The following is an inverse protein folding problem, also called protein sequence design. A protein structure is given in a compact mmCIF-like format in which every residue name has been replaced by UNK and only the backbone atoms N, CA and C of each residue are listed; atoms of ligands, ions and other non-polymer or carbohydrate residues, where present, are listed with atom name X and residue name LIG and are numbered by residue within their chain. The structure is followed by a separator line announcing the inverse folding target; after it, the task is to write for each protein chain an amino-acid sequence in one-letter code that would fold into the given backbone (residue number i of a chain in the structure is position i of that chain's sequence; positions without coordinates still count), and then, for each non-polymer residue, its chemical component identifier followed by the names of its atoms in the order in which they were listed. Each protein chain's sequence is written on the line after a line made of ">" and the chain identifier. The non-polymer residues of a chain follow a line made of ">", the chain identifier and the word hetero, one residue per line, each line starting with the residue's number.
data_IF_721798617052
#
_entry.id   IF_721798617052
#
_cell.length_a   1.000
_cell.length_b   1.000
_cell.length_c   1.000
_cell.angle_alpha   90.00
_cell.angle_beta   90.00
_cell.angle_gamma   90.00
#
_symmetry.space_group_name_H-M   'P 1'
#
loop_
_entity.id
_entity.type
_entity.pdbx_description
1 polymer ?
#
# COMPACT_ATOMS: atom_id res chain seq x y z
N UNK A 1 -43.73 7.75 4.63
CA UNK A 1 -42.80 8.29 5.12
C UNK A 1 -41.53 8.04 4.54
N UNK A 2 -41.16 9.85 4.70
CA UNK A 2 -39.97 10.20 3.70
C UNK A 2 -38.87 10.41 4.56
N UNK A 3 -37.81 9.60 4.72
CA UNK A 3 -36.64 9.83 5.27
C UNK A 3 -35.73 10.90 4.65
N UNK A 4 -35.43 12.33 5.66
CA UNK A 4 -34.93 12.95 5.10
C UNK A 4 -33.62 13.04 5.39
N UNK A 5 -33.21 13.14 3.77
CA UNK A 5 -31.45 12.79 4.23
C UNK A 5 -30.39 14.01 4.53
N UNK A 6 -29.81 14.03 5.83
CA UNK A 6 -29.18 15.38 6.30
C UNK A 6 -27.47 15.15 5.40
N UNK A 7 -27.49 16.71 4.87
CA UNK A 7 -26.46 16.86 3.93
C UNK A 7 -25.54 17.11 4.93
N UNK A 8 -24.56 16.92 5.29
CA UNK A 8 -23.48 17.38 6.47
C UNK A 8 -22.73 18.34 5.33
N UNK A 9 -22.40 19.80 5.89
CA UNK A 9 -22.20 21.19 5.66
C UNK A 9 -20.52 20.52 5.72
N UNK A 10 -19.70 20.84 4.92
CA UNK A 10 -18.05 20.82 4.71
C UNK A 10 -17.76 21.55 5.18
N UNK A 11 -17.43 21.82 6.57
CA UNK A 11 -16.45 22.99 7.26
C UNK A 11 -15.07 23.37 6.42
N UNK A 12 -15.34 24.32 5.62
CA UNK A 12 -14.45 24.88 4.88
C UNK A 12 -13.13 25.15 5.96
N UNK A 13 -11.49 24.33 5.30
CA UNK A 13 -10.51 24.89 6.42
C UNK A 13 -9.95 25.75 5.72
N UNK A 14 -10.19 27.22 5.99
CA UNK A 14 -8.91 28.48 5.45
C UNK A 14 -7.73 27.59 5.98
N UNK A 15 -6.94 27.24 4.58
CA UNK A 15 -5.65 26.97 4.94
C UNK A 15 -4.64 28.73 4.48
N UNK A 16 -3.87 28.85 5.33
CA UNK A 16 -3.06 30.35 5.37
C UNK A 16 -2.52 30.22 3.77
N UNK A 17 -2.44 31.02 2.94
CA UNK A 17 -1.80 31.54 1.27
C UNK A 17 -0.59 31.35 2.07
N UNK A 18 0.76 30.69 1.25
CA UNK A 18 1.78 30.52 1.41
C UNK A 18 2.54 31.39 0.43
N UNK A 19 3.35 32.70 1.32
CA UNK A 19 4.42 33.70 1.28
C UNK A 19 4.95 33.86 -0.39
N UNK A 20 4.60 34.75 -0.82
CA UNK A 20 4.80 34.64 -2.59
C UNK A 20 6.14 34.30 -3.20
N UNK A 21 7.45 34.46 -1.80
CA UNK A 21 8.69 34.25 -2.71
C UNK A 21 9.25 32.74 -2.88
N UNK A 22 8.14 31.76 -2.59
CA UNK A 22 8.65 30.24 -2.99
C UNK A 22 7.86 29.77 -4.54
N UNK A 23 8.13 30.54 -5.31
CA UNK A 23 7.27 29.95 -6.66
C UNK A 23 8.04 29.42 -7.83
N UNK A 24 9.53 29.14 -7.64
CA UNK A 24 10.34 28.15 -8.75
C UNK A 24 9.21 26.58 -8.59
N UNK A 25 8.12 26.70 -10.03
CA UNK A 25 7.10 25.95 -9.94
C UNK A 25 7.94 24.24 -10.57
N UNK A 26 8.19 23.50 -9.71
CA UNK A 26 9.09 21.94 -10.27
C UNK A 26 8.39 21.57 -11.82
N UNK A 27 8.95 21.29 -13.03
CA UNK A 27 8.18 20.90 -13.51
C UNK A 27 7.41 19.66 -13.29
N UNK A 28 6.43 19.46 -13.88
CA UNK A 28 4.92 18.43 -13.10
C UNK A 28 5.23 16.78 -13.80
N UNK A 29 5.75 16.31 -13.05
CA UNK A 29 6.42 14.82 -12.88
C UNK A 29 5.04 13.90 -12.68
N UNK A 30 4.39 13.44 -14.18
CA UNK A 30 3.31 12.47 -14.25
C UNK A 30 2.42 12.21 -13.06
N UNK A 31 0.97 12.52 -13.04
CA UNK A 31 0.05 11.95 -12.67
C UNK A 31 0.05 11.24 -11.19
N UNK A 32 1.14 12.27 -10.42
CA UNK A 32 1.14 12.03 -8.67
C UNK A 32 0.22 13.42 -8.44
N UNK A 33 0.21 12.98 -7.44
CA UNK A 33 -0.59 13.96 -6.63
C UNK A 33 0.75 15.63 -6.15
N UNK A 34 0.59 16.84 -6.54
CA UNK A 34 1.54 17.68 -6.37
C UNK A 34 2.49 17.27 -4.75
N UNK A 35 3.96 17.38 -5.29
CA UNK A 35 4.82 17.32 -4.10
C UNK A 35 4.35 17.96 -2.80
N UNK A 36 4.82 16.95 -1.50
CA UNK A 36 4.75 17.98 -0.16
C UNK A 36 5.56 19.04 0.01
N UNK A 37 6.74 18.76 -0.97
CA UNK A 37 8.18 19.47 -0.55
C UNK A 37 7.93 20.53 -1.70
N UNK A 38 8.50 21.77 -1.16
CA UNK A 38 8.93 22.77 -1.97
C UNK A 38 10.02 22.45 -2.54
N UNK A 39 10.51 23.30 -3.64
CA UNK A 39 12.39 22.91 -4.43
C UNK A 39 13.14 23.35 -3.51
N UNK A 40 13.54 23.91 -2.98
CA UNK A 40 14.45 24.40 -2.11
C UNK A 40 14.18 23.06 -0.69
N UNK A 41 13.09 22.66 -0.58
CA UNK A 41 13.05 21.54 0.42
C UNK A 41 13.10 20.18 -0.34
N UNK A 42 13.42 20.42 -1.35
CA UNK A 42 13.62 18.61 -2.01
C UNK A 42 15.74 18.76 -2.01
N UNK A 43 15.46 20.12 -2.49
CA UNK A 43 17.74 20.31 -2.25
C UNK A 43 18.45 20.48 -1.44
N UNK A 44 17.51 20.46 -0.18
CA UNK A 44 17.92 20.54 1.05
C UNK A 44 18.12 18.61 1.14
N UNK A 45 16.93 18.27 1.22
CA UNK A 45 16.73 16.37 1.34
C UNK A 45 18.13 16.26 0.33
N UNK A 46 17.99 16.17 -0.87
CA UNK A 46 19.22 15.91 -1.74
C UNK A 46 20.36 16.13 -1.52
N UNK A 47 20.82 17.44 -0.71
CA UNK A 47 21.91 17.21 -0.06
C UNK A 47 22.51 17.03 0.73
N UNK A 48 21.84 16.16 1.89
CA UNK A 48 21.87 15.01 3.00
C UNK A 48 21.78 13.75 2.51
N UNK A 49 21.25 13.17 1.35
CA UNK A 49 21.07 11.84 0.80
C UNK A 49 22.61 11.32 1.50
N UNK A 50 23.45 11.74 0.95
CA UNK A 50 24.84 10.68 1.03
C UNK A 50 25.07 10.70 2.28
N UNK A 51 24.80 11.29 3.46
CA UNK A 51 25.18 10.90 4.56
C UNK A 51 24.12 10.14 5.07
N UNK A 52 22.32 9.80 4.58
CA UNK A 52 21.68 8.77 4.89
C UNK A 52 22.18 7.79 4.15
N UNK A 53 22.46 7.28 2.95
CA UNK A 53 23.37 6.35 2.71
C UNK A 53 24.51 5.54 3.51
N UNK A 54 25.55 6.69 4.14
CA UNK A 54 26.35 6.43 4.99
C UNK A 54 25.94 5.93 5.90
N UNK A 55 25.01 6.50 6.93
CA UNK A 55 23.89 6.14 8.09
C UNK A 55 23.47 4.58 8.08
N UNK A 56 22.94 4.29 6.92
CA UNK A 56 22.38 3.18 6.42
C UNK A 56 23.16 1.64 6.02
N UNK A 57 24.60 2.21 5.94
CA UNK A 57 25.68 1.15 5.69
C UNK A 57 25.91 0.95 6.82
N UNK A 58 26.09 1.68 7.87
CA UNK A 58 27.09 1.39 9.19
C UNK A 58 25.82 0.83 9.93
N UNK A 59 26.13 -0.75 10.58
CA UNK A 59 25.65 -1.20 11.58
C UNK A 59 25.05 -0.99 12.39
N UNK A 60 25.88 0.10 13.22
CA UNK A 60 25.23 0.59 14.22
C UNK A 60 24.48 1.60 14.28
N UNK A 61 22.81 1.09 14.99
CA UNK A 61 21.67 1.69 15.04
C UNK A 61 21.60 2.99 15.48
N UNK A 62 22.97 3.49 16.33
CA UNK A 62 22.93 4.79 16.89
C UNK A 62 23.54 5.97 15.94
N UNK A 63 23.91 5.95 14.87
CA UNK A 63 24.50 6.26 13.15
C UNK A 63 23.37 7.29 12.95
N UNK A 64 21.72 5.80 12.75
CA UNK A 64 20.97 6.48 12.37
C UNK A 64 19.59 6.95 12.91
N UNK A 65 19.99 6.82 14.29
CA UNK A 65 19.09 7.71 15.26
C UNK A 65 19.77 8.95 15.11
N UNK A 66 20.93 9.52 15.34
CA UNK A 66 21.56 10.76 15.36
C UNK A 66 21.57 11.77 13.83
N UNK A 67 21.20 10.69 12.60
CA UNK A 67 21.18 11.28 11.81
C UNK A 67 19.71 12.35 11.07
N UNK A 68 18.53 11.00 11.81
CA UNK A 68 17.66 11.67 11.98
C UNK A 68 17.39 12.75 13.12
N UNK A 69 18.12 12.46 13.98
CA UNK A 69 17.70 14.05 15.19
C UNK A 69 18.34 14.91 14.48
N UNK A 70 19.68 15.38 13.82
CA UNK A 70 20.27 16.71 13.52
C UNK A 70 19.59 16.88 11.94
N UNK A 71 19.25 15.51 10.95
CA UNK A 71 18.47 16.06 9.85
C UNK A 71 16.93 16.97 10.14
N UNK A 72 16.46 16.16 10.86
CA UNK A 72 15.40 16.99 11.07
C UNK A 72 14.91 18.50 12.30
N UNK A 73 16.10 18.70 12.81
CA UNK A 73 16.37 20.03 13.55
C UNK A 73 16.90 21.09 12.75
N UNK A 74 17.86 20.53 11.72
CA UNK A 74 18.33 21.49 10.48
C UNK A 74 17.36 21.68 9.65
N UNK A 75 16.30 20.51 9.17
CA UNK A 75 15.03 20.96 8.52
C UNK A 75 14.21 21.93 9.27
N UNK A 76 13.45 22.06 10.55
CA UNK A 76 12.91 22.39 11.31
C UNK A 76 13.33 24.18 11.81
N UNK A 77 15.04 24.65 11.69
CA UNK A 77 15.73 25.63 11.80
C UNK A 77 15.52 26.27 10.13
N UNK A 78 15.67 25.30 9.25
CA UNK A 78 15.43 26.21 7.98
C UNK A 78 14.47 26.68 7.47
N UNK A 79 12.88 25.29 7.55
CA UNK A 79 11.82 25.83 7.99
C UNK A 79 10.83 25.58 9.71
N UNK A 80 10.91 26.71 10.31
CA UNK A 80 10.26 27.29 11.36
C UNK A 80 8.78 26.77 11.17
N UNK A 81 7.77 26.29 12.13
CA UNK A 81 6.50 26.10 11.99
C UNK A 81 5.76 27.58 12.59
N UNK A 82 4.94 28.00 12.23
CA UNK A 82 3.89 28.52 12.77
C UNK A 82 4.24 28.59 14.62
N UNK A 83 4.85 29.30 15.24
CA UNK A 83 4.89 29.33 17.00
C UNK A 83 3.44 29.90 17.34
N UNK A 84 2.30 30.21 16.62
CA UNK A 84 0.75 30.53 17.12
C UNK A 84 0.26 29.15 17.34
N UNK A 85 0.44 28.23 17.14
CA UNK A 85 0.02 26.89 17.35
C UNK A 85 0.16 26.69 18.70
N UNK A 86 -0.87 25.95 19.67
CA UNK A 86 -1.06 25.09 20.82
C UNK A 86 0.02 24.08 20.37
N UNK A 87 0.67 23.97 21.46
CA UNK A 87 2.05 22.89 21.83
C UNK A 87 1.55 21.73 21.77
N UNK A 88 0.58 21.01 21.79
CA UNK A 88 0.07 19.42 20.95
C UNK A 88 -0.16 19.43 20.09
N UNK A 89 -0.74 20.83 19.35
CA UNK A 89 -0.68 21.04 17.95
C UNK A 89 0.61 20.77 17.00
N UNK A 90 1.47 21.46 17.72
CA UNK A 90 2.91 22.04 17.08
C UNK A 90 4.01 20.29 17.02
N UNK A 91 3.22 19.60 18.20
CA UNK A 91 4.18 18.30 18.65
C UNK A 91 3.33 17.18 17.17
N UNK A 92 2.11 17.35 17.02
CA UNK A 92 1.40 15.98 15.89
C UNK A 92 2.23 16.62 14.78
N UNK A 93 2.07 18.37 14.24
CA UNK A 93 2.75 18.58 13.00
C UNK A 93 4.01 18.40 12.74
N UNK A 94 4.94 18.47 14.02
CA UNK A 94 5.88 18.06 14.08
C UNK A 94 6.82 16.34 13.90
N UNK A 95 5.39 15.89 14.49
CA UNK A 95 5.77 14.40 14.38
C UNK A 95 5.18 13.59 12.46
N UNK A 96 4.49 14.49 12.25
CA UNK A 96 3.80 14.38 10.75
C UNK A 96 4.98 14.57 10.07
N UNK A 97 5.74 15.65 10.07
CA UNK A 97 6.31 16.29 9.02
C UNK A 97 7.57 15.18 9.06
N UNK A 98 8.21 14.38 10.45
CA UNK A 98 9.32 13.65 10.65
C UNK A 98 8.96 12.61 9.64
N UNK A 99 8.03 12.15 10.22
CA UNK A 99 7.44 10.71 8.85
C UNK A 99 7.59 11.18 7.27
N UNK A 100 6.97 12.10 7.20
CA UNK A 100 7.44 12.51 5.74
C UNK A 100 8.46 12.23 5.38
N UNK A 101 9.43 13.35 6.01
CA UNK A 101 11.20 13.16 6.04
C UNK A 101 11.41 11.91 5.91
N UNK A 102 11.22 11.21 6.98
CA UNK A 102 11.73 9.98 6.83
C UNK A 102 11.37 8.82 5.56
N UNK A 103 9.70 9.09 5.52
CA UNK A 103 9.23 8.27 4.32
C UNK A 103 10.20 8.98 2.51
N UNK A 104 10.16 10.13 2.45
CA UNK A 104 10.67 10.90 1.38
C UNK A 104 12.42 10.15 0.94
N UNK A 105 12.94 10.07 2.51
CA UNK A 105 14.98 9.09 2.31
C UNK A 105 14.33 8.09 2.05
N UNK A 106 12.90 7.20 2.79
CA UNK A 106 13.08 5.65 1.97
C UNK A 106 12.96 6.01 0.95
N UNK A 107 11.75 6.54 -0.10
CA UNK A 107 11.60 6.36 -1.41
C UNK A 107 12.77 6.48 -2.07
N UNK A 108 13.44 7.86 -1.74
CA UNK A 108 14.64 8.73 -3.11
C UNK A 108 15.98 7.99 -3.08
N UNK A 109 16.30 7.61 -1.57
CA UNK A 109 17.90 6.72 -1.23
C UNK A 109 17.32 5.42 -0.97
N UNK A 110 16.30 4.95 -1.19
CA UNK A 110 16.86 3.22 -1.60
C UNK A 110 17.30 3.09 -2.73
N UNK A 111 18.21 2.60 -3.06
CA UNK A 111 18.92 2.05 -3.93
C UNK A 111 18.00 1.16 -5.03
N UNK A 112 17.03 1.97 -5.76
CA UNK A 112 15.91 1.38 -6.16
C UNK A 112 16.39 1.61 -7.77
N UNK A 113 17.15 -0.32 -8.14
CA UNK A 113 17.60 -0.47 -9.23
C UNK A 113 16.80 -0.10 -10.42
N UNK A 114 17.37 1.57 -10.49
CA UNK A 114 17.14 1.93 -11.90
C UNK A 114 18.77 1.92 -12.35
N UNK A 115 19.68 1.90 -11.57
CA UNK A 115 20.74 1.51 -12.18
C UNK A 115 21.91 0.23 -11.70
N UNK A 116 21.73 -0.45 -10.17
CA UNK A 116 21.96 -1.39 -9.71
C UNK A 116 21.29 -2.09 -8.91
N UNK A 117 20.79 -2.98 -9.10
CA UNK A 117 19.66 -3.94 -8.25
C UNK A 117 19.67 -4.94 -8.74
N UNK A 118 19.84 -6.46 -8.32
CA UNK A 118 19.41 -7.66 -8.42
C UNK A 118 18.09 -7.55 -7.79
N UNK A 119 17.12 -7.65 -9.03
CA UNK A 119 15.78 -7.82 -8.76
C UNK A 119 15.69 -8.63 -6.86
N UNK A 120 15.56 -7.99 -6.22
CA UNK A 120 14.96 -9.03 -4.60
C UNK A 120 13.90 -10.01 -5.43
N UNK A 121 14.23 -10.85 -5.65
CA UNK A 121 13.47 -12.27 -6.28
C UNK A 121 12.55 -12.67 -5.28
N UNK A 122 11.34 -11.70 -5.67
CA UNK A 122 10.27 -12.21 -4.54
C UNK A 122 9.98 -13.23 -4.09
N UNK A 123 10.02 -13.86 -2.93
CA UNK A 123 10.07 -15.02 -2.75
C UNK A 123 8.22 -15.79 -2.63
N UNK A 124 7.88 -16.54 -3.99
CA UNK A 124 6.85 -16.49 -3.71
C UNK A 124 6.21 -18.35 -3.24
N UNK A 125 7.40 -18.86 -2.43
CA UNK A 125 7.56 -20.18 -2.42
C UNK A 125 6.72 -20.56 -1.61
N UNK A 126 6.75 -19.68 -0.15
CA UNK A 126 6.18 -19.11 1.64
C UNK A 126 4.73 -18.71 1.31
N UNK A 127 4.51 -18.99 0.44
CA UNK A 127 2.81 -18.10 0.15
C UNK A 127 1.61 -19.20 0.23
N UNK A 128 0.76 -19.14 1.91
CA UNK A 128 -0.27 -19.96 1.56
C UNK A 128 -0.83 -19.75 0.81
N UNK A 129 -1.33 -20.77 0.05
CA UNK A 129 -2.51 -20.67 -1.66
C UNK A 129 -3.86 -20.29 -0.90
N UNK A 130 -4.25 -19.31 -1.42
CA UNK A 130 -5.30 -18.82 -1.03
C UNK A 130 -6.08 -19.72 -1.74
N UNK A 131 -7.21 -19.97 -0.98
CA UNK A 131 -8.30 -20.73 -2.08
C UNK A 131 -9.66 -19.88 -3.24
N UNK A 132 -9.54 -20.68 -3.90
CA UNK A 132 -9.97 -19.71 -5.21
C UNK A 132 -11.82 -19.89 -5.24
N UNK A 133 -12.44 -18.67 -5.31
CA UNK A 133 -13.69 -18.19 -5.28
C UNK A 133 -14.39 -19.29 -6.17
N UNK A 134 -15.85 -19.75 -5.67
CA UNK A 134 -16.47 -20.50 -6.09
C UNK A 134 -17.00 -20.45 -8.06
N UNK A 135 -17.00 -19.39 -8.15
CA UNK A 135 -16.90 -18.62 -9.63
C UNK A 135 -15.56 -19.41 -10.78
N UNK A 136 -14.26 -19.17 -10.02
CA UNK A 136 -13.43 -19.48 -10.30
C UNK A 136 -12.95 -21.09 -10.70
N UNK A 137 -13.53 -21.64 -9.87
CA UNK A 137 -13.54 -23.23 -10.13
C UNK A 137 -14.25 -23.52 -10.25
N UNK A 138 -15.16 -23.43 -10.73
CA UNK A 138 -16.38 -23.52 -12.13
C UNK A 138 -15.50 -22.99 -13.00
N UNK A 139 -15.11 -22.45 -13.40
CA UNK A 139 -14.47 -21.78 -14.75
C UNK A 139 -13.33 -22.81 -14.91
N UNK A 140 -12.80 -23.37 -14.48
CA UNK A 140 -11.02 -24.44 -14.41
C UNK A 140 -12.22 -25.98 -14.74
N UNK A 141 -12.83 -26.03 -14.18
CA UNK A 141 -13.37 -27.46 -14.50
C UNK A 141 -14.42 -27.65 -15.28
N UNK A 142 -15.04 -26.43 -15.88
CA UNK A 142 -16.42 -26.74 -16.58
C UNK A 142 -16.15 -25.49 -17.66
N UNK A 143 -15.36 -25.26 -17.88
CA UNK A 143 -14.61 -24.11 -19.11
C UNK A 143 -15.27 -24.49 -20.31
N UNK A 144 -14.64 -25.81 -20.87
CA UNK A 144 -15.09 -26.50 -22.26
C UNK A 144 -15.85 -26.58 -22.90
N UNK A 145 -17.17 -27.64 -21.72
CA UNK A 145 -18.19 -28.01 -22.17
C UNK A 145 -19.62 -26.99 -21.67
N UNK A 146 -19.01 -26.48 -20.70
CA UNK A 146 -20.32 -25.72 -20.25
C UNK A 146 -20.08 -23.71 -20.41
N UNK A 147 -19.15 -23.41 -20.37
CA UNK A 147 -19.10 -21.72 -20.48
C UNK A 147 -18.28 -21.22 -22.28
N UNK A 148 -17.85 -22.37 -22.60
CA UNK A 148 -17.42 -22.05 -23.97
C UNK A 148 -18.28 -21.71 -24.79
N UNK A 149 -19.62 -23.01 -25.39
CA UNK A 149 -20.67 -22.79 -25.77
C UNK A 149 -21.01 -21.34 -26.05
N UNK A 150 -21.63 -21.22 -24.62
CA UNK A 150 -22.32 -19.87 -24.35
C UNK A 150 -21.65 -18.73 -24.18
N UNK A 151 -20.52 -18.61 -24.35
CA UNK A 151 -20.12 -17.55 -24.24
C UNK A 151 -19.49 -17.17 -25.45
N UNK A 152 -19.21 -18.57 -26.39
CA UNK A 152 -19.15 -17.87 -28.03
C UNK A 152 -20.57 -17.49 -28.90
N UNK A 153 -21.61 -18.02 -28.37
CA UNK A 153 -22.87 -17.90 -28.98
C UNK A 153 -23.17 -16.52 -28.27
N UNK A 154 -22.86 -15.85 -26.94
CA UNK A 154 -23.00 -14.34 -26.97
C UNK A 154 -22.18 -13.73 -27.81
N UNK A 155 -20.94 -14.20 -27.49
CA UNK A 155 -19.55 -12.86 -28.22
C UNK A 155 -19.93 -12.64 -29.95
N UNK A 156 -20.43 -13.70 -30.40
CA UNK A 156 -21.17 -13.62 -31.80
C UNK A 156 -22.16 -12.46 -31.86
N UNK A 157 -23.01 -12.87 -30.66
CA UNK A 157 -24.10 -11.83 -31.09
C UNK A 157 -23.90 -10.37 -29.94
N UNK A 158 -22.90 -9.93 -29.82
CA UNK A 158 -22.10 -8.81 -28.99
C UNK A 158 -22.00 -7.46 -29.80
N UNK A 159 -22.30 -6.38 -29.92
CA UNK A 159 -22.25 -5.22 -30.67
C UNK A 159 -20.59 -4.99 -30.86
N UNK A 160 -19.83 -5.29 -29.77
CA UNK A 160 -18.61 -5.08 -29.77
C UNK A 160 -17.35 -6.36 -30.13
N UNK A 161 -18.15 -7.09 -30.76
CA UNK A 161 -17.67 -8.05 -31.65
C UNK A 161 -16.44 -7.73 -32.58
N UNK A 162 -15.02 -7.56 -32.64
CA UNK A 162 -14.18 -6.85 -33.65
C UNK A 162 -13.95 -8.12 -34.63
N UNK A 163 -15.06 -8.92 -34.81
CA UNK A 163 -15.15 -10.09 -36.03
C UNK A 163 -14.21 -11.38 -35.37
N UNK A 164 -14.60 -11.96 -36.37
CA UNK A 164 -13.81 -13.36 -36.26
C UNK A 164 -12.60 -13.49 -35.88
N UNK A 165 -12.27 -14.56 -34.27
CA UNK A 165 -10.85 -14.57 -34.26
C UNK A 165 -10.44 -13.64 -33.21
N UNK A 166 -11.16 -12.42 -32.33
CA UNK A 166 -10.76 -11.59 -31.80
C UNK A 166 -10.93 -11.93 -30.27
N UNK A 167 -9.99 -12.19 -29.44
CA UNK A 167 -9.85 -12.35 -28.35
C UNK A 167 -11.52 -11.89 -27.55
N UNK A 168 -12.07 -13.14 -26.59
CA UNK A 168 -12.86 -12.68 -25.65
C UNK A 168 -12.43 -11.37 -24.67
N UNK A 169 -13.10 -10.38 -24.72
CA UNK A 169 -12.58 -9.39 -23.20
C UNK A 169 -12.69 -10.09 -22.11
N UNK A 170 -11.71 -10.54 -20.95
CA UNK A 170 -11.74 -10.85 -19.96
C UNK A 170 -12.98 -10.19 -18.69
N UNK A 171 -13.48 -9.17 -18.76
CA UNK A 171 -14.91 -8.59 -18.08
C UNK A 171 -16.06 -9.51 -18.98
N UNK A 172 -16.16 -9.65 -20.15
CA UNK A 172 -17.19 -10.15 -20.88
C UNK A 172 -17.32 -11.65 -20.15
N UNK A 173 -15.79 -12.91 -20.63
CA UNK A 173 -15.72 -14.15 -19.74
C UNK A 173 -16.44 -14.46 -18.73
N UNK A 174 -15.60 -13.02 -17.49
CA UNK A 174 -16.31 -13.03 -16.25
C UNK A 174 -17.32 -13.05 -16.19
N UNK A 175 -18.40 -12.15 -16.59
CA UNK A 175 -19.90 -11.92 -16.56
C UNK A 175 -20.51 -12.98 -17.00
N UNK A 176 -20.37 -13.55 -17.85
CA UNK A 176 -20.78 -14.78 -18.62
C UNK A 176 -20.74 -16.08 -17.71
N UNK A 177 -19.40 -16.51 -17.58
CA UNK A 177 -18.80 -17.26 -16.24
C UNK A 177 -19.82 -17.16 -15.05
N UNK A 178 -20.03 -15.80 -14.61
CA UNK A 178 -20.90 -15.86 -13.29
C UNK A 178 -22.80 -15.83 -13.66
N UNK A 179 -22.89 -15.46 -14.17
CA UNK A 179 -24.26 -15.93 -14.69
C UNK A 179 -24.51 -17.65 -15.19
N UNK A 180 -23.60 -17.84 -15.95
CA UNK A 180 -23.92 -19.51 -16.25
C UNK A 180 -23.88 -20.01 -15.01
N UNK A 181 -22.89 -19.85 -13.57
CA UNK A 181 -22.83 -20.53 -12.65
C UNK A 181 -23.91 -20.20 -11.57
N UNK A 182 -24.58 -19.02 -11.74
CA UNK A 182 -25.88 -18.74 -10.71
C UNK A 182 -26.92 -19.81 -11.33
N UNK A 183 -26.94 -19.68 -12.69
CA UNK A 183 -27.99 -20.72 -13.44
C UNK A 183 -27.96 -21.93 -13.18
N UNK A 184 -26.75 -22.56 -12.98
CA UNK A 184 -26.46 -23.60 -12.44
C UNK A 184 -27.31 -24.66 -11.49
N UNK A 185 -27.94 -25.87 -11.37
CA UNK A 185 -28.15 -26.73 -10.53
C UNK A 185 -27.24 -27.01 -9.70
N UNK A 186 -28.22 -26.75 -8.29
CA UNK A 186 -27.54 -27.35 -6.97
C UNK A 186 -26.98 -28.05 -7.07
N UNK A 187 -26.59 -29.28 -7.30
CA UNK A 187 -25.84 -30.26 -7.54
C UNK A 187 -24.28 -30.18 -7.98
N UNK A 188 -24.69 -29.42 -9.15
CA UNK A 188 -23.24 -28.62 -9.75
C UNK A 188 -22.53 -28.12 -8.79
N UNK A 189 -23.32 -26.49 -7.89
CA UNK A 189 -23.30 -25.74 -7.08
C UNK A 189 -22.20 -26.76 -6.12
N UNK A 190 -22.51 -27.42 -5.28
CA UNK A 190 -22.07 -28.61 -4.47
C UNK A 190 -21.10 -29.45 -5.08
N UNK A 191 -20.90 -30.05 -5.99
CA UNK A 191 -19.93 -30.16 -6.84
C UNK A 191 -18.18 -29.47 -6.65
N UNK A 192 -18.87 -28.22 -7.31
CA UNK A 192 -17.63 -27.06 -7.29
C UNK A 192 -17.38 -26.67 -6.11
N UNK A 193 -18.05 -27.16 -4.56
CA UNK A 193 -17.87 -26.94 -3.39
C UNK A 193 -16.73 -27.75 -3.22
N UNK A 194 -17.11 -28.99 -3.59
CA UNK A 194 -16.27 -30.47 -3.30
C UNK A 194 -14.53 -30.42 -3.82
N UNK A 195 -14.56 -29.85 -5.10
CA UNK A 195 -13.71 -29.71 -6.23
C UNK A 195 -12.79 -28.64 -5.07
N UNK A 196 -13.33 -27.33 -4.68
CA UNK A 196 -12.86 -26.19 -3.90
C UNK A 196 -11.91 -26.68 -2.85
N UNK A 197 -12.67 -27.63 -2.48
CA UNK A 197 -12.00 -28.37 -1.11
C UNK A 197 -10.90 -29.50 -1.44
N UNK A 198 -11.13 -29.67 -2.58
CA UNK A 198 -9.62 -30.76 -3.03
C UNK A 198 -9.12 -29.80 -3.50
N UNK A 199 -9.02 -29.12 -3.95
CA UNK A 199 -7.73 -28.05 -4.85
C UNK A 199 -6.70 -27.25 -3.72
N UNK A 200 -7.51 -27.39 -2.40
CA UNK A 200 -6.67 -26.98 -1.31
C UNK A 200 -5.17 -27.78 -0.77
N UNK A 201 -5.63 -28.92 -1.52
CA UNK A 201 -4.98 -30.35 -0.88
C UNK A 201 -4.65 -30.07 0.83
N UNK A 202 -4.12 -31.08 1.13
CA UNK A 202 -3.99 -31.02 2.81
C UNK A 202 -2.62 -30.46 3.28
N UNK A 203 -3.00 -29.54 3.31
CA UNK A 203 -1.78 -28.34 3.85
C UNK A 203 -2.46 -28.54 5.15
N UNK A 204 -1.80 -29.25 6.08
CA UNK A 204 -2.09 -29.50 7.30
C UNK A 204 -1.70 -27.98 7.96
N UNK A 205 -2.87 -28.25 8.75
CA UNK A 205 -3.64 -26.83 9.64
C UNK A 205 -2.76 -26.66 10.87
N UNK A 206 -1.09 -27.47 10.65
CA UNK A 206 -0.06 -26.95 12.14
C UNK A 206 0.86 -26.34 11.77
N UNK A 207 0.81 -25.40 11.64
CA UNK A 207 1.62 -24.17 11.42
C UNK A 207 0.38 -23.45 13.15
N UNK A 208 0.80 -23.93 14.06
CA UNK A 208 0.54 -23.66 15.50
C UNK A 208 1.52 -21.75 15.31
N UNK A 209 0.46 -21.04 15.84
CA UNK A 209 0.47 -19.77 15.77
C UNK A 209 1.60 -19.53 17.08
N UNK A 210 2.78 -19.56 16.59
CA UNK A 210 3.96 -19.76 18.00
C UNK A 210 3.63 -17.81 18.79
N UNK A 211 3.03 -18.02 19.49
CA UNK A 211 2.38 -17.37 20.49
C UNK A 211 3.90 -16.10 20.91
N UNK A 212 4.33 -15.23 19.75
CA UNK A 212 5.50 -14.34 20.55
C UNK A 212 5.21 -13.74 21.98
N UNK A 213 5.09 -14.07 23.10
CA UNK A 213 5.14 -13.68 24.03
C UNK A 213 6.41 -12.56 24.26
N UNK A 214 5.56 -11.21 24.16
CA UNK A 214 6.85 -9.70 24.67
C UNK A 214 7.31 -10.27 25.91
N UNK A 215 8.14 -11.01 26.04
CA UNK A 215 8.98 -10.69 27.55
C UNK A 215 8.83 -9.10 27.61
N UNK A 216 8.17 -8.75 28.36
CA UNK A 216 8.33 -7.03 29.38
C UNK A 216 9.70 -7.51 30.05
N UNK A 217 10.79 -7.41 29.83
CA UNK A 217 12.07 -7.24 30.77
C UNK A 217 11.62 -5.93 31.43
N UNK A 218 11.27 -6.03 32.32
CA UNK A 218 10.76 -5.12 33.83
C UNK A 218 12.59 -5.15 34.23
N UNK A 219 13.14 -4.23 33.55
CA UNK A 219 14.26 -3.74 33.73
C UNK A 219 14.17 -2.51 35.11
N UNK A 220 13.87 -3.26 36.02
CA UNK A 220 14.02 -2.27 37.55
C UNK A 220 15.58 -1.41 37.35
N UNK A 221 14.70 -0.24 36.98
CA UNK A 221 16.01 0.82 36.77
C UNK A 221 15.91 1.45 38.73
N UNK A 222 16.25 1.03 39.80
CA UNK A 222 16.46 1.71 40.83
C UNK A 222 16.45 2.71 40.96
N UNK A 223 15.47 3.75 41.27
CA UNK A 223 15.25 4.74 41.90
C UNK A 223 16.27 5.52 43.16
N UNK A 224 16.65 4.24 43.56
CA UNK A 224 17.83 5.17 44.85
C UNK A 224 18.93 4.85 44.69
N UNK A 225 20.01 5.57 43.40
CA UNK A 225 20.83 5.89 43.63
C UNK A 225 21.51 7.23 42.95
N UNK A 226 20.61 7.87 43.60
CA UNK A 226 20.08 9.26 43.37
C UNK A 226 20.49 10.77 44.50
N UNK A 227 20.34 10.12 45.81
CA UNK A 227 20.26 10.77 46.84
C UNK A 227 21.77 10.44 48.74
N UNK A 228 22.75 9.74 47.38
CA UNK A 228 24.14 9.65 48.20
C UNK A 228 25.31 10.66 47.78
#
# INVERSE_FOLDING_TARGET
>A
MGQRRRSKARKGTNKPKPSEDDVEELPSRRSGGKPWTSLRQSKFLEAHAEAFEDACQTPKKVSLKSFWHLTIQDFLKEWPRDVSLDKAKRDDEVAALTERVKTWYNNHCRSTAAKSGKKAIIDFSNKKKRRRSHVHTYSVHFSDLRIVPILTERWKKHKKCPGPGSPVPLWFRNEVTKEAFDDESEETKEEVARLREEDLGDFDDDDDDGEYQYLLEEEGVDAEELER
#
